data_IF_895426449984
#
_entry.id   IF_895426449984
#
_cell.length_a   1.000
_cell.length_b   1.000
_cell.length_c   1.000
_cell.angle_alpha   90.00
_cell.angle_beta   90.00
_cell.angle_gamma   90.00
#
_symmetry.space_group_name_H-M   'P 1'
#
loop_
_entity.id
_entity.type
_entity.pdbx_description
1 polymer ?
#
# COMPACT_ATOMS: atom_id res chain seq x y z
N UNK A 1 -22.93 36.78 8.98
CA UNK A 1 -22.12 36.19 9.85
C UNK A 1 -20.63 34.98 8.95
N UNK A 2 -19.82 35.29 8.69
CA UNK A 2 -18.68 34.63 8.08
C UNK A 2 -18.78 32.76 8.84
N UNK A 3 -18.91 32.07 8.24
CA UNK A 3 -18.52 30.70 8.76
C UNK A 3 -16.78 30.69 9.09
N UNK A 4 -16.20 30.30 10.04
CA UNK A 4 -15.29 29.54 10.23
C UNK A 4 -15.14 28.20 10.45
N UNK A 5 -14.26 27.24 9.60
CA UNK A 5 -14.20 25.81 9.71
C UNK A 5 -12.69 25.76 10.49
N UNK A 6 -12.28 24.81 11.30
CA UNK A 6 -10.92 24.58 11.74
C UNK A 6 -10.89 23.09 11.75
N UNK A 7 -9.56 23.12 10.44
CA UNK A 7 -9.09 21.82 10.48
C UNK A 7 -7.83 21.57 10.52
N UNK A 8 -7.05 21.08 11.59
CA UNK A 8 -5.92 20.47 11.78
C UNK A 8 -4.91 21.71 12.16
N UNK A 9 -5.82 22.67 13.13
CA UNK A 9 -5.46 24.23 13.06
C UNK A 9 -5.39 25.38 12.45
N UNK A 10 -5.79 24.89 11.08
CA UNK A 10 -5.75 25.47 10.01
C UNK A 10 -7.39 26.29 9.95
N UNK A 11 -7.41 27.34 10.36
CA UNK A 11 -9.05 28.38 10.47
C UNK A 11 -8.90 28.67 8.90
N UNK A 12 -10.30 28.56 8.31
CA UNK A 12 -10.76 29.05 6.71
C UNK A 12 -11.80 29.33 6.64
N UNK A 13 -12.15 30.90 6.28
CA UNK A 13 -13.22 31.42 6.67
C UNK A 13 -13.96 31.69 5.38
N UNK A 14 -15.09 31.16 5.48
CA UNK A 14 -15.92 31.11 4.25
C UNK A 14 -16.75 32.41 3.99
N UNK A 15 -16.64 33.42 2.48
CA UNK A 15 -17.80 34.32 2.63
C UNK A 15 -19.28 34.56 3.65
N UNK A 16 -19.56 35.35 3.38
CA UNK A 16 -21.08 35.77 3.61
C UNK A 16 -21.64 35.67 2.26
N UNK A 17 -22.86 35.52 2.40
CA UNK A 17 -23.56 35.51 1.05
C UNK A 17 -24.09 36.78 0.72
N UNK A 18 -23.87 38.20 1.23
CA UNK A 18 -23.66 39.27 0.93
C UNK A 18 -22.45 39.72 0.42
N UNK A 19 -21.44 38.88 0.67
CA UNK A 19 -19.78 39.55 0.53
C UNK A 19 -19.54 39.53 -1.06
N UNK A 20 -18.93 40.06 -2.06
CA UNK A 20 -18.86 39.44 -3.49
C UNK A 20 -17.88 38.08 -3.51
N UNK A 21 -18.71 37.29 -4.14
CA UNK A 21 -18.17 35.92 -3.40
C UNK A 21 -16.85 35.37 -4.15
N UNK A 22 -15.57 35.65 -4.13
CA UNK A 22 -14.74 35.15 -4.60
C UNK A 22 -14.61 33.51 -3.53
N UNK A 23 -15.23 32.69 -3.62
CA UNK A 23 -15.39 31.53 -2.81
C UNK A 23 -14.41 30.53 -3.50
N UNK A 24 -13.82 30.71 -4.60
CA UNK A 24 -12.52 29.46 -4.88
C UNK A 24 -11.37 29.82 -3.73
N UNK A 25 -10.70 30.06 -3.59
CA UNK A 25 -9.78 30.24 -2.67
C UNK A 25 -10.45 29.63 -1.12
N UNK A 26 -11.30 30.00 -0.53
CA UNK A 26 -11.43 29.48 0.30
C UNK A 26 -12.09 27.80 0.24
N UNK A 27 -12.44 27.52 -0.90
CA UNK A 27 -13.00 25.84 -1.61
C UNK A 27 -11.36 25.68 -1.87
N UNK A 28 -10.31 25.85 -2.38
CA UNK A 28 -8.74 25.70 -2.60
C UNK A 28 -8.56 24.95 -1.23
N UNK A 29 -8.33 26.25 -0.40
CA UNK A 29 -7.44 26.21 0.96
C UNK A 29 -8.32 24.97 1.73
N UNK A 30 -9.67 25.16 1.38
CA UNK A 30 -10.35 23.69 2.26
C UNK A 30 -10.15 22.25 1.67
N UNK A 31 -9.67 22.30 0.62
CA UNK A 31 -9.43 20.87 -0.15
C UNK A 31 -8.43 20.51 0.33
N UNK A 32 -7.10 21.68 0.52
CA UNK A 32 -5.76 20.93 0.75
C UNK A 32 -5.80 21.01 1.91
N UNK A 33 -6.26 21.24 3.02
CA UNK A 33 -6.67 21.16 4.23
C UNK A 33 -7.24 19.62 4.57
N UNK A 34 -8.31 19.20 3.81
CA UNK A 34 -9.05 17.99 4.07
C UNK A 34 -8.14 16.53 4.05
N UNK A 35 -7.07 17.38 2.30
CA UNK A 35 -6.08 16.66 1.89
C UNK A 35 -5.02 16.13 2.85
N UNK A 36 -4.53 17.15 3.67
CA UNK A 36 -3.60 17.03 4.43
C UNK A 36 -3.78 16.41 5.85
N UNK A 37 -5.36 16.77 6.22
CA UNK A 37 -6.08 16.30 7.01
C UNK A 37 -6.40 14.27 6.96
N UNK A 38 -6.50 13.97 5.85
CA UNK A 38 -6.69 12.91 5.20
C UNK A 38 -4.97 12.04 5.21
N UNK A 39 -3.81 12.24 4.76
CA UNK A 39 -3.00 11.87 4.50
C UNK A 39 -2.27 12.18 6.01
N UNK A 40 -2.52 12.91 7.33
CA UNK A 40 -2.21 12.58 8.21
C UNK A 40 -2.75 11.61 9.27
N UNK A 41 -3.41 11.08 8.57
CA UNK A 41 -4.01 10.02 9.63
C UNK A 41 -3.36 8.77 8.70
N UNK A 42 -2.88 8.49 7.72
CA UNK A 42 -2.32 7.44 7.31
C UNK A 42 -0.88 7.19 7.78
N UNK A 43 -0.37 6.30 8.32
CA UNK A 43 1.06 6.14 8.90
C UNK A 43 1.84 6.63 7.76
N UNK A 44 2.89 6.93 8.24
CA UNK A 44 4.22 7.22 7.06
C UNK A 44 4.87 6.49 6.26
N UNK A 45 4.74 4.97 6.59
CA UNK A 45 4.33 3.72 6.22
C UNK A 45 3.65 2.88 5.90
N UNK A 46 2.50 3.70 5.62
CA UNK A 46 1.28 3.42 5.17
C UNK A 46 0.82 3.39 3.81
N UNK A 47 0.85 2.06 2.86
CA UNK A 47 0.44 2.48 1.49
C UNK A 47 -0.59 2.54 0.90
N UNK A 48 -1.27 3.48 0.37
CA UNK A 48 -2.34 3.45 -0.80
C UNK A 48 -2.45 2.21 -1.49
N UNK A 49 -3.85 1.84 -1.54
CA UNK A 49 -4.20 0.78 -3.14
C UNK A 49 -2.94 1.44 -4.07
N UNK A 50 -2.10 0.45 -4.72
CA UNK A 50 -1.53 0.25 -5.67
C UNK A 50 -1.58 -0.92 -6.64
N UNK A 51 -0.80 -0.96 -7.93
CA UNK A 51 -0.88 -1.96 -8.69
C UNK A 51 0.66 -2.26 -9.44
N UNK A 52 1.45 -3.49 -8.94
CA UNK A 52 2.31 -3.80 -9.60
C UNK A 52 1.93 -4.59 -10.89
N UNK A 53 2.59 -4.75 -11.98
CA UNK A 53 2.49 -5.16 -12.81
C UNK A 53 3.51 -6.89 -13.17
N UNK A 54 3.17 -8.04 -13.44
CA UNK A 54 3.57 -9.02 -13.47
C UNK A 54 3.54 -9.40 -15.13
N UNK A 55 4.60 -8.93 -15.81
CA UNK A 55 4.60 -9.53 -17.47
C UNK A 55 5.03 -10.92 -17.61
N UNK A 56 6.09 -11.27 -17.09
CA UNK A 56 6.59 -12.81 -16.80
C UNK A 56 6.68 -13.70 -16.38
N UNK A 57 7.75 -15.09 -16.10
CA UNK A 57 7.49 -16.20 -15.36
C UNK A 57 8.65 -15.31 -15.08
N UNK A 58 8.87 -15.32 -13.76
CA UNK A 58 10.51 -14.69 -13.09
C UNK A 58 10.73 -16.05 -11.94
N UNK A 59 11.70 -16.90 -11.98
CA UNK A 59 12.31 -17.97 -11.31
C UNK A 59 13.36 -17.22 -10.19
N UNK A 60 13.33 -15.74 -10.27
CA UNK A 60 14.20 -14.97 -9.44
C UNK A 60 13.40 -13.94 -8.71
N UNK A 61 13.65 -13.43 -7.60
CA UNK A 61 12.95 -12.55 -6.50
C UNK A 61 13.14 -11.28 -6.98
N UNK A 62 11.77 -10.38 -7.02
CA UNK A 62 11.82 -8.98 -7.88
C UNK A 62 11.04 -8.40 -6.90
N UNK A 63 11.80 -7.32 -6.51
CA UNK A 63 11.51 -6.57 -5.75
C UNK A 63 9.98 -5.84 -5.49
N UNK A 64 8.86 -5.33 -4.97
CA UNK A 64 8.12 -4.73 -4.88
C UNK A 64 8.51 -3.63 -4.07
N UNK A 65 8.94 -2.58 -4.99
CA UNK A 65 9.45 -1.14 -4.60
C UNK A 65 8.68 -0.56 -3.81
N UNK A 66 7.55 -0.43 -3.75
CA UNK A 66 6.65 0.16 -2.76
C UNK A 66 6.57 -0.23 -1.65
N UNK A 67 6.79 -1.71 -1.31
CA UNK A 67 6.53 -2.58 -0.17
C UNK A 67 8.09 -2.68 0.91
N UNK A 68 8.45 -1.83 0.79
CA UNK A 68 9.87 -1.45 1.46
C UNK A 68 9.68 -0.54 3.31
N UNK A 69 9.61 -1.96 4.60
CA UNK A 69 9.07 -1.37 5.38
C UNK A 69 11.08 -1.46 6.34
N UNK A 70 11.55 -0.55 6.64
CA UNK A 70 12.27 -0.86 7.40
C UNK A 70 12.33 -0.97 9.01
N UNK A 71 13.49 -1.85 9.18
CA UNK A 71 13.57 -2.36 10.76
C UNK A 71 13.41 -1.27 11.61
N UNK A 72 14.28 -0.31 11.54
CA UNK A 72 14.53 0.69 12.74
C UNK A 72 13.28 1.54 12.48
N UNK A 73 12.35 1.68 11.82
CA UNK A 73 11.09 2.57 11.84
C UNK A 73 9.99 1.34 11.90
N UNK A 74 9.86 0.61 11.40
CA UNK A 74 8.35 -0.50 11.22
C UNK A 74 8.32 -1.51 12.84
N UNK A 75 7.54 -1.82 13.05
CA UNK A 75 7.76 -2.90 13.87
C UNK A 75 6.68 -4.44 13.90
N UNK A 76 5.47 -3.56 12.54
CA UNK A 76 4.48 -4.57 12.24
C UNK A 76 3.86 -4.24 11.34
N UNK A 77 3.67 -5.14 9.89
CA UNK A 77 3.01 -4.59 8.28
C UNK A 77 1.83 -5.23 8.68
N UNK A 78 0.71 -4.80 7.89
CA UNK A 78 -0.16 -5.84 7.51
C UNK A 78 -0.56 -5.43 5.67
N UNK A 79 -0.64 -6.80 5.36
CA UNK A 79 -0.76 -6.45 4.06
C UNK A 79 -1.78 -6.95 3.10
N UNK A 80 -2.85 -6.23 2.72
CA UNK A 80 -3.76 -6.75 1.63
C UNK A 80 -3.59 -6.88 0.51
N UNK A 81 -3.78 -8.06 -0.57
CA UNK A 81 -2.93 -8.19 -2.02
C UNK A 81 -3.92 -8.79 -2.33
N UNK A 82 -4.34 -8.53 -3.59
CA UNK A 82 -4.56 -9.67 -4.70
C UNK A 82 -3.94 -9.32 -6.09
N UNK A 83 -3.69 -11.05 -6.37
CA UNK A 83 -2.95 -11.47 -7.68
C UNK A 83 -3.84 -12.14 -8.95
N UNK A 84 -3.84 -11.64 -10.29
CA UNK A 84 -3.81 -12.26 -11.17
C UNK A 84 -3.18 -12.45 -12.20
N UNK A 85 -3.01 -13.52 -12.90
CA UNK A 85 -2.25 -13.90 -13.98
C UNK A 85 -2.88 -14.95 -14.73
N UNK A 86 -2.56 -14.25 -15.99
CA UNK A 86 -3.35 -14.90 -17.60
C UNK A 86 -2.37 -15.39 -18.59
N UNK A 87 -2.63 -16.32 -19.15
CA UNK A 87 -2.11 -16.83 -20.13
C UNK A 87 -2.94 -16.35 -21.70
N UNK A 88 -2.99 -17.31 -23.20
CA UNK A 88 -3.79 -17.66 -23.90
C UNK A 88 -4.72 -18.28 -23.61
N UNK A 89 -4.27 -19.24 -22.54
CA UNK A 89 -5.01 -20.62 -22.01
C UNK A 89 -5.32 -20.90 -20.86
N UNK A 90 -4.87 -19.94 -19.81
CA UNK A 90 -4.82 -20.17 -18.31
C UNK A 90 -5.06 -18.74 -18.09
N UNK A 91 -5.96 -19.18 -16.87
CA UNK A 91 -6.27 -17.80 -15.81
C UNK A 91 -5.76 -18.33 -14.46
N UNK A 92 -5.00 -17.96 -13.67
CA UNK A 92 -4.92 -17.72 -12.24
C UNK A 92 -4.75 -16.53 -11.41
N UNK A 93 -5.84 -16.79 -10.46
CA UNK A 93 -5.94 -15.82 -8.92
C UNK A 93 -5.85 -16.25 -7.84
N UNK A 94 -5.79 -15.09 -6.98
CA UNK A 94 -5.15 -15.22 -5.41
C UNK A 94 -5.52 -14.03 -4.70
N UNK A 95 -6.00 -14.01 -3.56
CA UNK A 95 -6.31 -12.85 -3.13
C UNK A 95 -6.10 -13.22 -1.52
N UNK A 96 -5.38 -12.75 -0.48
CA UNK A 96 -4.86 -13.18 0.85
C UNK A 96 -4.72 -11.60 1.39
N UNK A 97 -4.10 -11.88 2.91
CA UNK A 97 -3.87 -11.01 3.64
C UNK A 97 -2.17 -11.56 4.31
N UNK A 98 -1.23 -10.32 3.84
CA UNK A 98 0.34 -10.77 4.51
C UNK A 98 0.40 -10.47 6.00
N UNK A 99 1.01 -10.61 6.99
CA UNK A 99 1.58 -10.27 8.08
C UNK A 99 2.61 -10.01 8.36
N UNK A 100 3.69 -9.45 8.65
CA UNK A 100 4.45 -8.83 8.88
C UNK A 100 4.97 -8.77 10.12
N UNK A 101 5.56 -9.49 10.97
CA UNK A 101 6.10 -9.24 12.31
C UNK A 101 7.78 -9.26 12.79
N UNK A 102 8.23 -7.45 12.74
CA UNK A 102 9.97 -7.91 12.89
C UNK A 102 10.41 -8.14 14.36
N UNK A 103 10.74 -8.76 14.73
CA UNK A 103 11.46 -9.60 16.08
C UNK A 103 12.97 -9.48 15.90
N UNK A 104 12.97 -8.20 16.94
CA UNK A 104 14.93 -7.69 16.66
C UNK A 104 15.87 -8.84 17.43
N UNK A 105 15.13 -9.76 18.43
CA UNK A 105 15.91 -10.20 19.37
C UNK A 105 16.27 -11.84 18.48
N UNK A 106 15.81 -12.09 17.22
CA UNK A 106 16.71 -12.91 16.17
C UNK A 106 17.83 -12.35 15.75
N UNK A 107 18.37 -13.40 15.81
CA UNK A 107 20.30 -12.88 14.96
C UNK A 107 20.13 -13.00 13.72
N UNK A 108 18.80 -13.74 12.82
CA UNK A 108 19.34 -14.01 11.39
C UNK A 108 17.43 -13.85 11.58
N UNK A 109 17.20 -13.56 9.85
CA UNK A 109 15.55 -13.48 9.71
C UNK A 109 14.71 -12.87 10.14
N UNK A 110 15.24 -11.46 10.93
CA UNK A 110 14.05 -10.52 11.78
C UNK A 110 12.96 -10.15 11.56
N UNK A 111 12.24 -10.92 10.52
CA UNK A 111 11.03 -10.48 10.58
C UNK A 111 10.31 -12.09 9.84
N UNK A 112 8.63 -11.85 10.68
CA UNK A 112 8.27 -13.42 10.56
C UNK A 112 7.27 -12.90 9.88
N UNK A 113 6.97 -13.72 8.42
CA UNK A 113 6.08 -13.10 7.50
C UNK A 113 4.84 -14.54 7.51
N UNK A 114 3.60 -14.01 8.01
CA UNK A 114 2.41 -15.26 7.52
C UNK A 114 1.49 -15.10 6.46
N UNK A 115 1.10 -15.74 5.57
CA UNK A 115 -0.19 -15.27 4.56
C UNK A 115 -1.09 -16.05 4.84
N UNK A 116 -2.40 -15.47 4.90
CA UNK A 116 -3.71 -16.40 4.99
C UNK A 116 -4.20 -15.48 3.53
N UNK A 117 -4.51 -16.84 2.66
CA UNK A 117 -4.78 -16.99 1.24
C UNK A 117 -6.09 -17.70 0.50
N UNK A 118 -6.76 -16.99 -0.30
CA UNK A 118 -7.73 -18.32 -0.92
C UNK A 118 -6.84 -18.18 -2.47
N UNK A 119 -7.50 -18.79 -3.39
CA UNK A 119 -6.84 -19.26 -4.93
C UNK A 119 -5.16 -19.32 -4.87
N UNK A 120 -4.91 -19.68 -5.31
CA UNK A 120 -3.57 -19.85 -6.38
C UNK A 120 -3.24 -19.44 -7.68
N UNK A 121 -2.15 -17.99 -7.55
CA UNK A 121 -1.68 -17.51 -8.68
C UNK A 121 -0.08 -18.02 -8.83
N UNK A 122 -0.31 -19.15 -8.24
CA UNK A 122 1.44 -19.57 -8.13
C UNK A 122 2.88 -18.80 -8.53
N UNK A 123 2.46 -17.76 -7.09
CA UNK A 123 3.06 -16.64 -6.36
C UNK A 123 3.71 -16.99 -5.16
N UNK A 124 4.89 -16.96 -4.64
CA UNK A 124 5.61 -17.01 -3.30
C UNK A 124 6.14 -15.61 -2.89
N UNK A 125 6.04 -15.53 -1.94
CA UNK A 125 6.22 -13.81 -1.57
C UNK A 125 7.14 -14.40 -0.42
N UNK A 126 8.53 -13.76 -0.16
CA UNK A 126 9.47 -13.80 0.58
C UNK A 126 9.75 -12.10 1.23
N UNK A 127 10.39 -12.05 2.39
CA UNK A 127 10.62 -10.66 3.43
C UNK A 127 12.10 -10.31 3.53
N UNK A 128 13.24 -9.73 3.36
CA UNK A 128 14.22 -9.22 3.03
C UNK A 128 14.85 -8.86 4.81
N UNK A 129 16.06 -9.05 5.14
CA UNK A 129 15.89 -8.49 6.42
C UNK A 129 15.98 -6.83 6.73
N UNK A 130 16.15 -6.48 5.42
CA UNK A 130 16.08 -4.78 5.12
C UNK A 130 14.59 -4.11 5.10
N UNK A 131 13.74 -5.01 4.89
CA UNK A 131 12.31 -5.11 5.19
C UNK A 131 11.36 -5.17 3.91
N UNK A 132 12.20 -5.46 2.85
CA UNK A 132 11.89 -5.50 1.30
C UNK A 132 10.84 -6.23 0.99
N UNK A 133 10.21 -6.29 0.55
CA UNK A 133 9.32 -7.26 -0.04
C UNK A 133 9.59 -7.51 -1.47
N UNK A 134 9.79 -8.95 -1.68
CA UNK A 134 9.82 -9.88 -3.40
C UNK A 134 9.16 -10.75 -3.29
N UNK A 135 8.73 -11.23 -4.31
CA UNK A 135 8.09 -12.03 -5.08
C UNK A 135 8.77 -13.04 -6.11
N UNK A 136 8.46 -14.08 -6.28
CA UNK A 136 8.96 -14.88 -7.37
C UNK A 136 7.28 -15.78 -8.09
N UNK A 137 7.51 -16.10 -9.34
CA UNK A 137 6.27 -16.59 -9.80
C UNK A 137 6.69 -17.89 -10.52
N UNK A 138 5.77 -19.36 -10.40
CA UNK A 138 5.81 -20.18 -11.07
C UNK A 138 5.70 -20.08 -12.15
N UNK A 139 5.71 -21.13 -13.49
CA UNK A 139 5.13 -21.48 -14.67
C UNK A 139 3.72 -21.69 -14.55
N UNK A 140 3.14 -20.58 -15.59
CA UNK A 140 1.64 -21.00 -15.87
C UNK A 140 1.29 -21.24 -17.50
N UNK A 141 0.43 -22.17 -17.60
CA UNK A 141 0.71 -22.58 -19.11
C UNK A 141 0.05 -21.90 -19.62
N UNK A 142 0.75 -21.57 -21.36
CA UNK A 142 0.43 -20.84 -22.17
C UNK A 142 1.04 -19.50 -22.80
N UNK A 143 1.17 -19.12 -23.71
CA UNK A 143 1.87 -17.82 -23.76
C UNK A 143 1.48 -16.50 -23.77
N UNK A 144 1.79 -15.03 -24.02
CA UNK A 144 1.39 -13.90 -23.81
C UNK A 144 0.86 -13.91 -22.35
N UNK A 145 1.68 -14.17 -21.15
CA UNK A 145 2.02 -13.80 -19.99
C UNK A 145 1.68 -12.46 -19.67
N UNK A 146 0.68 -12.29 -19.13
CA UNK A 146 0.14 -11.06 -18.38
C UNK A 146 -0.08 -11.21 -16.68
N UNK A 147 0.19 -10.17 -16.04
CA UNK A 147 -0.52 -10.20 -14.85
C UNK A 147 -0.21 -9.05 -13.65
N UNK A 148 -0.86 -8.81 -12.70
CA UNK A 148 -1.02 -7.79 -11.80
C UNK A 148 -1.24 -8.27 -10.09
N UNK A 149 -0.09 -7.43 -9.46
CA UNK A 149 -0.30 -7.98 -7.87
C UNK A 149 -1.11 -6.39 -7.49
N UNK A 150 -2.35 -6.35 -7.05
CA UNK A 150 -2.72 -4.87 -6.46
C UNK A 150 -2.77 -4.97 -4.76
N UNK A 151 -2.15 -4.12 -4.41
CA UNK A 151 -2.02 -4.44 -2.85
C UNK A 151 -2.05 -3.04 -2.41
N UNK A 152 -2.33 -2.99 -1.00
CA UNK A 152 -2.24 -1.89 0.45
C UNK A 152 -1.65 -2.37 1.54
N UNK A 153 -0.82 -1.33 2.17
CA UNK A 153 -0.74 -1.78 3.23
C UNK A 153 -0.67 -0.94 4.34
N UNK A 154 -0.54 -1.22 5.82
CA UNK A 154 -0.82 -0.39 7.09
C UNK A 154 0.43 -0.62 8.08
N UNK A 155 1.41 -0.19 8.53
CA UNK A 155 2.49 -0.28 9.67
C UNK A 155 2.29 0.14 10.67
N UNK A 156 2.80 -0.32 11.71
CA UNK A 156 2.66 -0.05 13.12
C UNK A 156 4.32 0.41 13.32
N UNK A 157 4.62 1.40 13.63
CA UNK A 157 5.62 1.88 13.87
C UNK A 157 6.73 1.79 15.27
N UNK A 158 7.85 1.58 15.37
CA UNK A 158 8.39 1.28 16.62
C UNK A 158 8.37 2.90 17.51
N UNK A 159 8.22 1.99 18.76
CA UNK A 159 7.69 3.35 19.46
C UNK A 159 9.21 3.54 20.71
#
# INVERSE_FOLDING_TARGET
MAKNITIQNKVIRFPESAESPNWAPALVEFAEAVEAALGSIAGPFDIAPQVFNIDLYNGTGIDITELLFPPSNVSKVDILYSVVRTTTTSAAVEGGHIELLYDQTKPVNNWDMEISKQGDALISFSISNSGQLSFITDVITGSNHSGFISFRASAILNS
#
